data_IF_188372226658
#
_entry.id   IF_188372226658
#
_cell.length_a   1.000
_cell.length_b   1.000
_cell.length_c   1.000
_cell.angle_alpha   90.00
_cell.angle_beta   90.00
_cell.angle_gamma   90.00
#
_symmetry.space_group_name_H-M   'P 1'
#
loop_
_entity.id
_entity.type
_entity.pdbx_description
1 polymer ?
#
# COMPACT_ATOMS: atom_id res chain seq x y z
N UNK A 1 -1.39 29.70 12.21
CA UNK A 1 -1.71 28.48 13.05
C UNK A 1 -1.21 27.44 12.59
N UNK A 2 -0.86 26.46 13.57
CA UNK A 2 0.28 25.50 13.11
C UNK A 2 -0.96 24.20 13.07
N UNK A 3 -1.45 24.02 11.87
CA UNK A 3 -2.13 23.11 11.41
C UNK A 3 -1.96 21.64 11.40
N UNK A 4 -2.07 21.36 12.84
CA UNK A 4 -2.05 19.45 12.88
C UNK A 4 -2.50 19.70 14.52
N UNK A 5 -2.81 18.29 14.68
CA UNK A 5 -3.80 17.84 15.95
C UNK A 5 -2.63 18.36 17.36
N UNK A 6 -2.74 17.92 18.41
CA UNK A 6 -1.90 17.79 19.79
C UNK A 6 -0.84 17.71 19.90
N UNK A 7 0.15 18.05 20.38
CA UNK A 7 1.07 17.22 20.70
C UNK A 7 1.52 15.81 20.83
N UNK A 8 0.54 15.42 21.91
CA UNK A 8 0.84 14.05 22.27
C UNK A 8 0.28 13.21 21.39
N UNK A 9 -0.93 13.57 20.32
CA UNK A 9 -1.64 12.98 19.10
C UNK A 9 -0.34 12.74 17.99
N UNK A 10 0.57 13.84 17.47
CA UNK A 10 1.77 14.11 16.76
C UNK A 10 2.81 12.66 17.38
N UNK A 11 2.92 13.04 18.72
CA UNK A 11 4.40 11.67 18.80
C UNK A 11 3.77 9.99 19.28
N UNK A 12 2.56 10.14 19.46
CA UNK A 12 1.85 8.69 19.77
C UNK A 12 1.82 8.45 17.95
N UNK A 13 1.30 9.09 16.78
CA UNK A 13 1.32 8.91 15.76
C UNK A 13 2.70 8.32 14.83
N UNK A 14 3.68 9.41 15.60
CA UNK A 14 5.06 8.79 15.15
C UNK A 14 5.79 7.75 15.84
N UNK A 15 5.36 7.57 16.42
CA UNK A 15 5.25 5.60 17.35
C UNK A 15 5.06 4.35 16.78
N UNK A 16 3.66 5.03 16.50
CA UNK A 16 2.74 4.11 15.87
C UNK A 16 2.83 3.80 14.48
N UNK A 17 2.92 4.66 14.05
CA UNK A 17 3.17 4.41 12.38
C UNK A 17 3.80 3.48 12.10
N UNK A 18 5.10 3.50 12.64
CA UNK A 18 5.99 2.25 12.16
C UNK A 18 5.64 1.06 12.72
N UNK A 19 5.10 0.70 13.81
CA UNK A 19 4.35 -0.80 13.62
C UNK A 19 3.29 -1.54 13.23
N UNK A 20 2.11 -0.13 12.48
CA UNK A 20 1.20 -0.09 11.72
C UNK A 20 1.69 -0.77 10.34
N UNK A 21 2.58 0.16 10.16
CA UNK A 21 3.66 0.22 8.25
C UNK A 21 4.30 -1.74 8.60
N UNK A 22 4.94 -2.06 9.39
CA UNK A 22 5.59 -3.60 9.51
C UNK A 22 4.80 -4.07 9.55
N UNK A 23 3.24 -4.06 10.52
CA UNK A 23 2.42 -5.02 10.57
C UNK A 23 1.50 -5.58 9.12
N UNK A 24 1.35 -4.19 8.47
CA UNK A 24 1.00 -4.00 6.86
C UNK A 24 1.35 -5.08 6.00
N UNK A 25 2.98 -5.08 6.24
CA UNK A 25 4.33 -5.83 5.08
C UNK A 25 3.90 -6.74 5.92
N UNK A 26 3.79 -7.42 6.86
CA UNK A 26 3.77 -8.45 7.23
C UNK A 26 2.38 -9.60 6.84
N UNK A 27 1.46 -8.82 6.91
CA UNK A 27 -0.16 -9.66 6.48
C UNK A 27 0.14 -9.36 4.88
N UNK A 28 0.94 -8.81 4.26
CA UNK A 28 1.25 -8.69 2.54
C UNK A 28 2.22 -10.00 1.96
N UNK A 29 3.04 -10.35 3.00
CA UNK A 29 3.93 -11.27 2.70
C UNK A 29 3.81 -12.50 3.22
N UNK A 30 2.97 -12.67 4.36
CA UNK A 30 1.56 -13.84 4.81
C UNK A 30 0.50 -14.32 4.22
N UNK A 31 0.05 -13.48 3.37
CA UNK A 31 -1.37 -13.44 2.59
C UNK A 31 -1.36 -15.29 2.44
N UNK A 32 -0.77 -15.83 2.06
CA UNK A 32 -0.84 -17.17 1.33
C UNK A 32 -0.85 -18.35 2.48
N UNK A 33 -0.24 -17.92 3.91
CA UNK A 33 -0.68 -18.95 4.64
C UNK A 33 -1.64 -18.37 5.88
N UNK A 34 -1.67 -17.12 6.33
CA UNK A 34 -2.89 -16.29 7.15
C UNK A 34 -3.59 -16.06 6.38
N UNK A 35 -4.88 -15.67 7.08
CA UNK A 35 -6.44 -14.61 6.38
C UNK A 35 -5.42 -13.11 6.57
N UNK A 36 -5.49 -12.64 4.66
CA UNK A 36 -4.87 -11.61 4.89
C UNK A 36 -4.81 -11.32 3.14
N UNK A 37 -3.52 -10.74 2.79
CA UNK A 37 -2.97 -10.89 1.44
C UNK A 37 -2.38 -9.45 0.91
N UNK A 38 -2.31 -9.21 -0.30
CA UNK A 38 -1.66 -8.08 -1.03
C UNK A 38 -3.15 -7.01 -0.50
N UNK A 39 -3.97 -7.30 -0.75
CA UNK A 39 -5.12 -6.16 -0.81
C UNK A 39 -5.20 -4.99 0.62
N UNK A 40 -5.53 -6.49 1.64
CA UNK A 40 -5.40 -5.93 3.06
C UNK A 40 -4.32 -5.38 3.72
N UNK A 41 -3.70 -5.96 3.36
CA UNK A 41 -2.13 -5.08 3.55
C UNK A 41 -1.99 -3.65 3.22
N UNK A 42 -2.62 -4.18 1.46
CA UNK A 42 -2.09 -2.67 0.80
C UNK A 42 -3.08 -1.58 1.26
N UNK A 43 -4.05 -1.66 2.10
CA UNK A 43 -4.96 -1.24 3.16
C UNK A 43 -4.27 -1.24 3.72
N UNK A 44 -3.42 -1.36 5.00
CA UNK A 44 -2.82 -0.75 5.98
C UNK A 44 -2.03 -0.04 6.07
N UNK A 45 -1.05 -0.54 4.97
CA UNK A 45 0.14 0.38 4.48
C UNK A 45 -0.26 1.75 4.10
N UNK A 46 -1.54 2.03 3.41
CA UNK A 46 -2.40 3.28 2.73
C UNK A 46 -2.55 4.15 4.23
N UNK A 47 -3.22 3.40 5.00
CA UNK A 47 -3.77 4.26 6.21
C UNK A 47 -2.99 4.62 7.84
N UNK A 48 -1.50 3.94 7.72
CA UNK A 48 0.02 4.46 8.06
C UNK A 48 0.07 5.53 7.75
N UNK A 49 0.16 5.57 6.24
CA UNK A 49 0.66 7.00 5.84
C UNK A 49 -0.29 8.13 6.12
N UNK A 50 -1.92 7.53 5.73
CA UNK A 50 -3.06 8.62 6.27
C UNK A 50 -2.70 9.05 7.45
N UNK A 51 -2.62 8.35 8.53
CA UNK A 51 -2.17 8.50 9.94
C UNK A 51 -1.80 9.84 10.22
N UNK A 52 -0.39 9.49 9.24
CA UNK A 52 0.31 10.75 9.41
C UNK A 52 -0.09 11.90 8.94
N UNK A 53 -0.58 12.02 8.29
CA UNK A 53 -1.38 12.83 7.44
C UNK A 53 -2.40 13.82 8.45
N UNK A 54 -3.29 12.91 9.10
CA UNK A 54 -4.51 13.21 9.89
C UNK A 54 -3.86 14.10 11.05
N UNK A 55 -2.88 13.22 11.68
CA UNK A 55 -1.70 13.76 12.96
C UNK A 55 -1.24 15.37 12.73
N UNK A 56 -0.39 15.33 11.44
CA UNK A 56 0.38 16.59 11.47
C UNK A 56 -0.34 17.39 10.70
N UNK A 57 -1.55 17.18 9.83
CA UNK A 57 -2.19 17.98 9.02
C UNK A 57 -2.06 18.17 7.83
N UNK A 58 -2.91 18.67 6.43
CA UNK A 58 -2.91 19.15 5.10
C UNK A 58 -1.65 19.59 4.88
N UNK A 59 -1.02 20.49 5.12
CA UNK A 59 0.51 21.10 4.70
C UNK A 59 1.46 19.99 4.79
N UNK A 60 1.11 19.18 6.04
CA UNK A 60 2.10 17.96 5.34
C UNK A 60 2.20 17.17 4.59
N UNK A 61 1.00 16.86 4.41
CA UNK A 61 0.63 16.07 3.08
C UNK A 61 1.06 16.83 2.17
N UNK A 62 1.10 18.32 1.58
CA UNK A 62 1.81 18.68 0.71
C UNK A 62 3.04 19.10 0.33
N UNK A 63 4.02 18.61 1.68
CA UNK A 63 4.97 18.84 1.91
C UNK A 63 6.14 17.85 1.41
N UNK A 64 5.63 16.74 1.83
CA UNK A 64 6.21 15.35 2.18
C UNK A 64 6.20 14.13 1.07
N UNK A 65 4.50 14.09 0.79
CA UNK A 65 4.16 13.16 -0.22
C UNK A 65 3.65 13.42 -1.97
N UNK A 66 4.54 13.19 -2.76
CA UNK A 66 4.33 13.66 -4.08
C UNK A 66 3.31 12.55 -4.68
N UNK A 67 2.44 13.59 -4.98
CA UNK A 67 0.75 12.81 -5.69
C UNK A 67 1.27 12.37 -6.72
N UNK A 68 2.55 12.37 -7.74
CA UNK A 68 3.67 11.71 -8.99
C UNK A 68 4.19 10.61 -8.58
N UNK A 69 4.83 10.31 -7.18
CA UNK A 69 5.32 9.07 -6.51
C UNK A 69 4.17 7.69 -6.26
N UNK A 70 3.53 8.47 -5.77
CA UNK A 70 2.10 7.87 -5.47
C UNK A 70 1.19 7.37 -7.06
N UNK A 71 1.42 7.86 -7.96
CA UNK A 71 0.90 7.77 -8.92
C UNK A 71 1.69 6.61 -9.75
N UNK A 72 3.21 7.21 -9.51
CA UNK A 72 4.04 6.07 -10.17
C UNK A 72 4.26 4.61 -9.65
N UNK A 73 3.98 4.58 -8.51
CA UNK A 73 4.00 3.16 -7.72
C UNK A 73 2.65 2.70 -7.75
N UNK A 74 1.31 3.45 -8.13
CA UNK A 74 0.11 2.59 -8.75
C UNK A 74 0.67 1.56 -9.60
N UNK A 75 1.27 2.84 -10.73
CA UNK A 75 1.17 2.18 -11.91
C UNK A 75 2.12 1.08 -12.44
N UNK A 76 3.19 1.00 -11.53
CA UNK A 76 4.07 -0.37 -11.26
C UNK A 76 3.89 -1.41 -10.77
N UNK A 77 2.72 -1.33 -9.55
CA UNK A 77 1.95 -2.39 -9.03
C UNK A 77 1.32 -3.27 -10.04
N UNK A 78 0.26 -2.43 -10.77
CA UNK A 78 -0.30 -3.02 -11.91
C UNK A 78 0.81 -3.66 -13.37
N UNK A 79 1.51 -2.84 -12.84
CA UNK A 79 2.28 -3.45 -14.68
C UNK A 79 2.90 -4.71 -14.26
N UNK A 80 3.74 -4.69 -12.45
CA UNK A 80 3.95 -6.21 -12.06
C UNK A 80 3.24 -6.88 -11.98
N UNK A 81 1.82 -7.28 -11.70
CA UNK A 81 0.81 -7.89 -11.67
C UNK A 81 0.59 -8.25 -12.90
N UNK A 82 0.10 -7.59 -13.90
CA UNK A 82 -0.12 -7.63 -15.25
C UNK A 82 1.05 -8.70 -15.91
N UNK A 83 2.78 -8.31 -15.70
CA UNK A 83 3.26 -8.89 -16.14
C UNK A 83 3.85 -10.58 -15.67
N UNK A 84 3.85 -10.16 -14.10
CA UNK A 84 3.25 -11.93 -13.87
C UNK A 84 2.75 -12.93 -14.52
N UNK A 85 1.43 -12.02 -15.02
CA UNK A 85 0.17 -13.24 -15.28
C UNK A 85 0.61 -13.44 -16.49
N UNK A 86 0.83 -12.49 -17.80
CA UNK A 86 1.58 -12.92 -18.91
C UNK A 86 2.86 -13.52 -19.39
N UNK A 87 3.82 -13.62 -18.03
CA UNK A 87 4.56 -14.68 -18.04
C UNK A 87 3.88 -16.00 -17.74
N UNK A 88 2.83 -15.98 -17.10
CA UNK A 88 2.12 -17.79 -17.29
C UNK A 88 1.62 -18.15 -18.60
N UNK A 89 1.97 -17.30 -19.41
CA UNK A 89 1.23 -17.18 -21.06
C UNK A 89 2.01 -17.98 -21.90
N UNK A 90 2.82 -17.50 -21.32
CA UNK A 90 4.58 -18.35 -22.19
C UNK A 90 4.68 -19.68 -21.92
N UNK A 91 4.72 -19.82 -20.33
CA UNK A 91 4.44 -21.38 -19.93
C UNK A 91 3.28 -22.17 -20.53
N UNK A 92 1.78 -21.56 -20.90
CA UNK A 92 0.84 -22.47 -21.17
C UNK A 92 -0.25 -21.34 -21.10
N UNK A 93 -1.12 -20.65 -19.98
CA UNK A 93 -2.20 -20.51 -20.11
C UNK A 93 -1.70 -19.17 -19.14
N UNK A 94 -2.60 -18.26 -18.71
CA UNK A 94 -2.43 -17.09 -18.00
C UNK A 94 -2.47 -16.75 -16.35
N UNK A 95 -1.52 -16.70 -15.75
CA UNK A 95 -1.16 -16.64 -14.50
C UNK A 95 -0.73 -18.16 -14.35
N UNK A 96 -0.22 -18.97 -15.01
CA UNK A 96 0.52 -20.25 -15.21
C UNK A 96 1.97 -19.95 -13.75
N UNK A 97 1.51 -20.67 -13.03
CA UNK A 97 2.62 -20.62 -11.76
C UNK A 97 4.53 -21.23 -12.03
N UNK A 98 5.14 -20.42 -12.41
CA UNK A 98 6.40 -20.77 -13.11
C UNK A 98 7.18 -20.98 -12.08
N UNK A 99 6.58 -20.51 -10.37
CA UNK A 99 7.72 -20.79 -9.69
C UNK A 99 7.82 -22.12 -8.83
N UNK A 100 8.63 -22.25 -8.28
CA UNK A 100 8.70 -23.51 -7.34
C UNK A 100 7.60 -22.97 -6.63
N UNK A 101 6.65 -23.95 -5.93
CA UNK A 101 5.44 -24.15 -4.85
C UNK A 101 6.21 -24.12 -3.34
N UNK A 102 7.72 -24.79 -3.33
CA UNK A 102 7.75 -24.88 -1.81
C UNK A 102 7.29 -25.78 -1.04
N UNK A 103 7.83 -25.35 0.34
CA UNK A 103 6.94 -26.78 1.77
C UNK A 103 5.62 -25.75 2.11
N UNK A 104 4.96 -26.18 2.00
CA UNK A 104 3.64 -25.87 2.62
C UNK A 104 3.92 -25.06 4.77
N UNK A 105 3.43 -24.07 4.44
CA UNK A 105 3.41 -23.46 5.90
C UNK A 105 5.14 -22.58 5.66
N UNK A 106 5.99 -22.51 4.86
CA UNK A 106 6.69 -21.90 4.98
C UNK A 106 6.49 -19.82 3.88
N UNK A 107 7.75 -19.39 4.43
CA UNK A 107 7.22 -18.14 3.73
C UNK A 107 7.69 -18.06 2.22
N UNK A 108 8.86 -18.57 2.16
CA UNK A 108 9.01 -18.96 0.34
C UNK A 108 7.62 -19.95 -0.11
N UNK A 109 6.52 -19.96 -0.09
CA UNK A 109 5.98 -20.80 -0.64
C UNK A 109 4.87 -20.50 -1.50
N UNK A 110 3.86 -21.54 -2.02
CA UNK A 110 3.01 -20.72 -2.81
C UNK A 110 2.98 -20.23 -3.87
N UNK A 111 4.53 -20.19 -4.93
CA UNK A 111 5.42 -20.13 -6.04
C UNK A 111 4.86 -18.54 -6.65
N UNK A 112 4.19 -18.42 -7.40
CA UNK A 112 4.16 -16.49 -7.85
C UNK A 112 2.98 -15.89 -6.72
N UNK A 113 2.38 -16.24 -5.88
CA UNK A 113 1.29 -15.87 -5.34
C UNK A 113 2.07 -14.96 -4.34
N UNK A 114 3.31 -15.22 -3.41
CA UNK A 114 3.92 -13.54 -2.97
C UNK A 114 4.18 -12.66 -3.42
N UNK A 115 5.12 -12.52 -4.89
CA UNK A 115 4.72 -11.83 -5.76
C UNK A 115 3.28 -10.89 -6.50
N UNK A 116 2.44 -12.05 -6.45
CA UNK A 116 1.20 -11.14 -6.68
C UNK A 116 0.47 -10.08 -5.86
N UNK A 117 0.72 -11.18 -4.46
CA UNK A 117 0.57 -9.86 -3.03
C UNK A 117 1.49 -8.60 -3.25
N UNK A 118 2.64 -8.27 -3.15
CA UNK A 118 3.33 -7.16 -3.21
C UNK A 118 3.16 -5.93 -4.16
N UNK A 119 2.61 -6.56 -5.60
CA UNK A 119 2.00 -6.15 -6.80
C UNK A 119 0.60 -5.60 -6.63
N UNK A 120 -0.19 -6.06 -5.53
CA UNK A 120 -1.40 -6.03 -5.24
C UNK A 120 -1.52 -4.93 -3.98
N UNK A 121 -0.34 -5.00 -3.55
CA UNK A 121 -0.16 -4.21 -2.25
C UNK A 121 0.52 -2.54 -2.31
N UNK A 122 1.30 -3.03 -3.54
CA UNK A 122 1.69 -1.63 -3.77
C UNK A 122 0.91 -0.51 -5.11
N UNK A 123 0.06 -1.41 -6.06
CA UNK A 123 -1.31 -0.90 -6.57
C UNK A 123 -2.40 -0.53 -5.37
N UNK A 124 -2.79 -0.98 -4.67
CA UNK A 124 -4.24 -0.72 -3.68
C UNK A 124 -3.26 0.49 -2.41
N UNK A 125 -2.34 0.00 -2.07
CA UNK A 125 -1.71 1.70 -0.85
C UNK A 125 -1.74 2.55 -1.66
N UNK A 126 -1.10 2.38 -3.03
CA UNK A 126 -0.62 3.87 -3.63
C UNK A 126 -1.76 4.50 -4.21
N UNK A 127 -3.08 3.64 -4.91
CA UNK A 127 -4.30 3.77 -5.04
C UNK A 127 -5.25 4.46 -3.82
N UNK A 128 -5.39 4.17 -2.93
CA UNK A 128 -5.91 4.39 -1.88
C UNK A 128 -5.66 5.82 -1.11
N UNK A 129 -4.05 6.24 -1.54
CA UNK A 129 -3.42 7.21 -0.57
C UNK A 129 -3.79 8.23 -1.46
N UNK A 130 -3.80 7.96 -2.55
CA UNK A 130 -4.17 8.91 -3.75
C UNK A 130 -5.65 9.34 -3.69
N UNK A 131 -6.45 8.72 -3.74
CA UNK A 131 -7.91 8.77 -3.13
C UNK A 131 -8.08 9.59 -2.31
N UNK A 132 -7.24 9.48 -1.18
CA UNK A 132 -7.10 10.01 -0.13
C UNK A 132 -7.17 11.49 -0.03
N UNK A 133 -5.99 11.75 -1.17
CA UNK A 133 -5.49 12.92 -1.28
C UNK A 133 -6.47 13.63 -2.03
N UNK A 134 -6.83 13.30 -3.18
CA UNK A 134 -7.62 14.25 -4.06
C UNK A 134 -8.84 14.15 -3.25
N UNK A 135 -9.61 13.46 -2.23
CA UNK A 135 -10.87 14.28 -1.97
C UNK A 135 -10.42 15.41 -0.97
N UNK A 136 -9.00 15.01 -0.03
CA UNK A 136 -8.59 16.51 0.78
C UNK A 136 -8.20 17.20 0.07
N UNK A 137 -7.99 17.65 -1.07
CA UNK A 137 -7.69 18.32 -1.88
C UNK A 137 -8.98 19.45 -2.37
N UNK A 138 -10.02 18.44 -2.58
CA UNK A 138 -11.32 18.73 -3.38
C UNK A 138 -12.01 19.82 -2.17
N UNK A 139 -12.03 19.25 -0.92
CA UNK A 139 -12.37 19.70 0.30
C UNK A 139 -11.87 21.18 0.72
N UNK A 140 -10.83 21.17 0.42
CA UNK A 140 -9.92 22.92 0.83
C UNK A 140 -10.55 23.49 -0.22
N UNK A 141 -10.47 22.82 -1.58
CA UNK A 141 -10.93 24.01 -2.60
C UNK A 141 -12.20 24.32 -2.47
N UNK A 142 -13.48 23.74 -2.06
CA UNK A 142 -14.71 23.93 -1.71
C UNK A 142 -14.70 25.08 -0.48
N UNK A 143 -13.95 24.99 0.47
CA UNK A 143 -13.72 25.96 1.66
C UNK A 143 -13.06 27.38 1.32
N UNK A 144 -12.30 27.47 0.22
CA UNK A 144 -11.90 28.67 -0.40
C UNK A 144 -13.16 29.24 -1.12
N UNK A 145 -14.17 29.12 -1.70
CA UNK A 145 -15.42 29.19 -2.07
C UNK A 145 -16.36 29.54 -1.63
#
# INVERSE_FOLDING_TARGET
>A
PEQGMTLIVKVITRLTVGFILLFGIYIVLHGHLSPGGGFAGGVIVALSFIHLILAYGGKFAFKKLDQIKASFLENIGAIMFLTIALLGIIGGFFFLNFLNKGEPFHLASAGIIPFCNIAICLKVGAGLFLIFIALTLFKIGEKKR
#
